data_IF_898924763065
#
_entry.id   IF_898924763065
#
_cell.length_a   1.000
_cell.length_b   1.000
_cell.length_c   1.000
_cell.angle_alpha   90.00
_cell.angle_beta   90.00
_cell.angle_gamma   90.00
#
_symmetry.space_group_name_H-M   'P 1'
#
loop_
_entity.id
_entity.type
_entity.pdbx_description
1 polymer ?
#
# COMPACT_ATOMS: atom_id res chain seq x y z
N UNK A 1 11.64 11.32 20.14
CA UNK A 1 12.99 11.77 18.63
C UNK A 1 13.92 10.48 18.69
N UNK A 2 14.33 10.00 19.44
CA UNK A 2 15.80 9.22 19.13
C UNK A 2 14.93 7.82 17.92
N UNK A 3 13.89 7.23 18.39
CA UNK A 3 13.30 6.49 17.79
C UNK A 3 13.06 7.00 16.15
N UNK A 4 12.49 8.18 15.86
CA UNK A 4 13.01 8.48 14.61
C UNK A 4 14.22 8.42 13.63
N UNK A 5 14.70 8.95 14.19
CA UNK A 5 16.03 9.03 13.89
C UNK A 5 16.74 7.77 13.29
N UNK A 6 16.56 6.74 13.93
CA UNK A 6 16.99 5.34 14.19
C UNK A 6 16.31 4.38 13.02
N UNK A 7 14.69 4.73 12.76
CA UNK A 7 13.89 4.21 11.74
C UNK A 7 14.42 4.88 10.20
N UNK A 8 14.91 6.10 10.18
CA UNK A 8 15.68 6.90 9.11
C UNK A 8 17.00 6.07 8.45
N UNK A 9 17.67 5.67 9.82
CA UNK A 9 18.80 4.85 9.28
C UNK A 9 18.95 3.63 9.13
N UNK A 10 17.66 3.00 9.49
CA UNK A 10 17.30 1.87 9.09
C UNK A 10 16.74 1.73 7.93
N UNK A 11 16.14 2.74 7.11
CA UNK A 11 15.61 3.06 6.16
C UNK A 11 16.50 3.43 4.74
N UNK A 12 17.52 3.44 5.13
CA UNK A 12 18.55 4.63 4.40
C UNK A 12 18.64 4.02 3.19
N UNK A 13 18.77 4.21 1.86
CA UNK A 13 18.87 4.11 0.57
C UNK A 13 17.56 2.69 0.69
N UNK A 14 16.60 2.79 1.09
CA UNK A 14 15.66 1.88 0.63
C UNK A 14 14.98 2.66 -0.71
N UNK A 15 14.54 1.62 -1.07
CA UNK A 15 13.42 2.71 -2.69
C UNK A 15 12.37 1.89 -2.52
N UNK A 16 10.55 2.73 -2.38
CA UNK A 16 9.77 2.81 -2.43
C UNK A 16 8.87 2.86 -3.34
N UNK A 17 8.30 1.38 -4.19
CA UNK A 17 7.44 2.00 -5.28
C UNK A 17 5.85 1.84 -5.14
N UNK A 18 5.13 2.99 -5.08
CA UNK A 18 3.78 2.65 -5.47
C UNK A 18 3.11 2.68 -6.24
N UNK A 19 2.15 1.44 -6.65
CA UNK A 19 1.43 0.78 -7.59
C UNK A 19 0.29 1.37 -7.48
N UNK A 20 -0.18 2.49 -8.43
CA UNK A 20 -1.47 2.81 -8.73
C UNK A 20 -1.75 4.51 -8.12
N UNK A 21 -1.00 5.01 -8.67
CA UNK A 21 -0.72 6.81 -8.48
C UNK A 21 -1.98 7.64 -8.28
N UNK A 22 -3.27 7.19 -8.26
CA UNK A 22 -4.57 7.77 -7.80
C UNK A 22 -4.98 8.02 -6.59
N UNK A 23 -5.91 7.97 -5.73
CA UNK A 23 -6.58 9.05 -4.98
C UNK A 23 -5.64 8.21 -3.26
N UNK A 24 -5.27 7.08 -3.44
CA UNK A 24 -4.46 6.33 -2.60
C UNK A 24 -2.78 6.71 -2.41
N UNK A 25 -2.27 6.16 -3.96
CA UNK A 25 -1.27 5.73 -4.19
C UNK A 25 -0.22 7.67 -4.15
N UNK A 26 -0.96 8.22 -4.89
CA UNK A 26 -0.30 9.77 -5.04
C UNK A 26 0.32 10.28 -3.78
N UNK A 27 -1.23 10.63 -2.98
CA UNK A 27 -0.36 11.20 -1.21
C UNK A 27 1.01 10.51 -0.69
N UNK A 28 0.30 9.30 -0.95
CA UNK A 28 1.33 8.42 0.15
C UNK A 28 2.71 7.90 -0.83
N UNK A 29 2.85 8.56 -2.32
CA UNK A 29 4.54 8.35 -2.64
C UNK A 29 4.90 9.98 -2.80
N UNK A 30 4.21 10.97 -2.26
CA UNK A 30 5.08 12.34 -2.30
C UNK A 30 4.80 12.56 -0.42
N UNK A 31 4.42 11.67 -0.09
CA UNK A 31 4.76 11.78 1.38
C UNK A 31 5.75 11.00 1.79
N UNK A 32 6.58 10.06 1.39
CA UNK A 32 7.66 8.49 1.13
C UNK A 32 8.71 9.57 0.57
N UNK A 33 8.51 10.69 -0.29
CA UNK A 33 9.56 11.20 -1.04
C UNK A 33 10.08 12.04 -0.14
N UNK A 34 9.76 12.91 0.75
CA UNK A 34 10.25 13.43 1.68
C UNK A 34 11.58 12.83 2.66
N UNK A 35 11.26 11.14 2.50
CA UNK A 35 12.58 10.33 3.64
C UNK A 35 12.73 9.58 2.64
N UNK A 36 12.06 9.19 1.69
CA UNK A 36 13.02 7.83 0.43
C UNK A 36 13.11 7.77 -1.15
N UNK A 37 14.13 7.84 -1.58
CA UNK A 37 13.71 7.44 -3.17
C UNK A 37 12.17 6.72 -3.47
N UNK A 38 11.21 7.28 -4.26
CA UNK A 38 10.12 6.68 -4.40
C UNK A 38 9.74 6.19 -5.97
N UNK A 39 9.00 5.24 -6.81
CA UNK A 39 8.98 5.09 -7.96
C UNK A 39 7.11 5.19 -7.54
N UNK A 40 6.80 6.02 -8.79
CA UNK A 40 5.06 6.26 -8.23
C UNK A 40 4.49 5.21 -9.78
N UNK A 41 4.36 4.43 -10.01
CA UNK A 41 3.91 3.62 -10.94
C UNK A 41 2.04 3.03 -11.27
N UNK A 42 2.17 3.77 -12.57
CA UNK A 42 0.82 3.37 -13.15
C UNK A 42 0.55 3.06 -14.45
N UNK A 43 -0.59 2.38 -14.97
CA UNK A 43 -0.29 1.68 -16.01
C UNK A 43 -1.20 2.59 -16.99
N UNK A 44 -1.62 3.93 -16.12
CA UNK A 44 -2.16 4.76 -17.35
C UNK A 44 -0.95 5.87 -17.74
N UNK A 45 -0.64 5.69 -18.84
CA UNK A 45 0.62 6.68 -19.61
C UNK A 45 -0.18 8.30 -19.39
N UNK A 46 -0.99 8.44 -19.96
CA UNK A 46 -1.70 9.55 -19.62
C UNK A 46 -1.90 10.63 -18.65
N UNK A 47 -2.19 9.99 -17.03
CA UNK A 47 -1.69 9.84 -15.82
C UNK A 47 -0.70 10.57 -15.71
N UNK A 48 0.73 9.54 -16.02
CA UNK A 48 1.61 10.02 -15.53
C UNK A 48 2.16 10.77 -16.12
N UNK A 49 2.24 11.68 -17.41
CA UNK A 49 2.42 12.23 -18.43
C UNK A 49 2.17 13.63 -17.91
N UNK A 50 0.66 13.77 -17.59
CA UNK A 50 0.00 14.73 -16.45
C UNK A 50 0.81 14.99 -15.22
N UNK A 51 1.08 13.98 -14.55
CA UNK A 51 2.26 14.07 -13.38
C UNK A 51 3.39 14.84 -13.49
N UNK A 52 4.08 14.19 -14.40
CA UNK A 52 5.08 14.71 -15.27
C UNK A 52 5.63 16.19 -15.07
N UNK A 53 4.69 16.66 -15.75
CA UNK A 53 4.28 18.01 -16.18
C UNK A 53 3.63 18.70 -14.97
N UNK A 54 3.33 18.54 -14.06
CA UNK A 54 2.86 19.42 -13.00
C UNK A 54 3.58 19.24 -11.66
N UNK A 55 4.63 17.95 -11.42
CA UNK A 55 5.37 17.78 -10.37
C UNK A 55 7.04 18.52 -10.25
N UNK A 56 6.87 19.16 -10.87
CA UNK A 56 8.48 19.99 -10.82
C UNK A 56 8.83 20.39 -9.39
N UNK A 57 8.23 20.19 -8.32
CA UNK A 57 9.07 20.45 -6.99
C UNK A 57 8.95 19.41 -6.42
N UNK A 58 9.22 17.81 -6.67
CA UNK A 58 9.37 16.59 -5.55
C UNK A 58 10.33 15.95 -6.41
N UNK A 59 11.95 16.31 -5.57
CA UNK A 59 13.29 15.71 -6.86
C UNK A 59 13.74 14.24 -5.89
N UNK A 60 12.78 13.43 -5.25
CA UNK A 60 12.44 12.14 -4.28
C UNK A 60 11.91 10.92 -5.09
N UNK A 61 11.25 11.31 -6.28
CA UNK A 61 9.89 11.06 -6.89
C UNK A 61 9.99 10.48 -8.42
N UNK A 62 9.76 9.63 -8.80
CA UNK A 62 9.83 9.09 -10.32
C UNK A 62 8.87 8.45 -10.61
N UNK A 63 7.66 9.45 -11.38
CA UNK A 63 6.25 8.82 -11.82
C UNK A 63 6.62 7.95 -13.04
N UNK A 64 6.03 6.88 -13.00
CA UNK A 64 6.72 6.23 -14.57
C UNK A 64 5.32 5.00 -15.18
N UNK A 65 4.91 4.55 -16.15
CA UNK A 65 4.10 3.77 -16.39
C UNK A 65 5.04 2.37 -17.07
N UNK A 66 6.52 2.53 -16.92
CA UNK A 66 7.01 1.53 -17.31
C UNK A 66 7.32 0.36 -15.93
N UNK A 67 6.74 -0.74 -16.01
CA UNK A 67 6.50 -1.53 -14.84
C UNK A 67 7.95 -2.20 -14.44
N UNK A 68 8.94 -2.15 -15.56
CA UNK A 68 10.52 -2.25 -15.41
C UNK A 68 10.96 -1.51 -14.31
N UNK A 69 10.75 -0.49 -14.15
CA UNK A 69 11.35 0.55 -12.57
C UNK A 69 10.76 -0.30 -11.39
N UNK A 70 9.76 -1.14 -11.37
CA UNK A 70 9.23 -1.41 -10.04
C UNK A 70 10.60 -2.33 -9.22
N UNK A 71 11.22 -3.24 -9.96
CA UNK A 71 12.38 -4.34 -9.80
C UNK A 71 13.29 -3.28 -8.86
N UNK A 72 13.67 -1.95 -9.24
CA UNK A 72 14.34 -1.79 -7.76
C UNK A 72 13.66 -1.30 -6.62
N UNK A 73 12.78 -1.88 -6.10
CA UNK A 73 12.16 -1.16 -5.10
C UNK A 73 12.93 -2.30 -4.20
N UNK A 74 12.09 -2.29 -2.63
CA UNK A 74 12.66 -2.49 -1.50
C UNK A 74 11.34 -3.28 -0.90
N UNK A 75 10.42 -1.93 -1.28
CA UNK A 75 8.93 -2.36 -0.73
C UNK A 75 7.98 -1.50 -2.04
N UNK A 76 6.89 -2.37 -2.02
CA UNK A 76 5.85 -2.39 -3.41
C UNK A 76 4.70 -1.97 -2.51
N UNK A 77 3.88 -0.79 -2.64
CA UNK A 77 2.54 -0.70 -1.85
C UNK A 77 2.00 -0.57 -3.40
N UNK A 78 0.97 -1.42 -3.00
CA UNK A 78 -0.17 -1.77 -4.58
C UNK A 78 -1.62 -1.04 -3.51
N UNK A 79 -1.62 0.13 -4.33
CA UNK A 79 -3.16 0.99 -4.26
C UNK A 79 -3.73 1.23 -5.09
N UNK A 80 -4.36 0.27 -5.76
CA UNK A 80 -5.11 0.31 -6.94
C UNK A 80 -6.53 0.06 -6.55
N UNK A 81 -7.77 0.37 -7.42
CA UNK A 81 -9.07 0.57 -7.04
C UNK A 81 -9.48 -0.66 -6.45
N UNK A 82 -10.12 -1.27 -5.75
CA UNK A 82 -11.32 -1.87 -5.76
C UNK A 82 -12.31 -1.48 -5.43
N UNK A 83 -13.02 -0.98 -6.85
CA UNK A 83 -14.36 -0.82 -6.93
C UNK A 83 -15.58 -2.17 -6.39
N UNK A 84 -16.62 -2.01 -6.06
CA UNK A 84 -17.74 -2.88 -6.20
C UNK A 84 -18.17 -2.94 -7.18
N UNK A 85 -18.78 -4.17 -7.31
CA UNK A 85 -19.65 -5.20 -8.65
C UNK A 85 -21.15 -4.39 -8.14
N UNK A 86 -22.16 -5.14 -9.09
CA UNK A 86 -23.11 -4.43 -9.21
C UNK A 86 -24.11 -5.18 -8.18
N UNK A 87 -22.78 -6.74 -7.60
CA UNK A 87 -23.77 -7.77 -6.74
C UNK A 87 -23.30 -7.20 -5.30
N UNK A 88 -22.48 -6.05 -5.25
CA UNK A 88 -22.02 -5.25 -4.21
C UNK A 88 -20.79 -6.20 -3.47
N UNK A 89 -19.63 -6.46 -4.07
CA UNK A 89 -18.79 -7.51 -3.95
C UNK A 89 -17.25 -6.84 -4.45
N UNK A 90 -16.68 -6.63 -3.90
CA UNK A 90 -15.09 -6.14 -4.15
C UNK A 90 -14.90 -6.77 -5.34
N UNK A 91 -14.22 -5.88 -6.39
CA UNK A 91 -13.84 -6.59 -7.97
C UNK A 91 -12.15 -5.94 -7.36
N UNK A 92 -11.95 -7.88 -7.38
CA UNK A 92 -9.98 -7.76 -7.07
C UNK A 92 -9.60 -7.85 -8.59
N UNK A 93 -10.12 -8.19 -9.68
CA UNK A 93 -9.39 -7.79 -11.08
C UNK A 93 -7.89 -6.78 -10.73
N UNK A 94 -8.21 -5.48 -10.62
CA UNK A 94 -7.23 -4.70 -11.05
C UNK A 94 -6.02 -4.87 -9.71
N UNK A 95 -6.43 -5.33 -8.52
CA UNK A 95 -5.29 -6.17 -7.59
C UNK A 95 -4.42 -6.92 -8.04
N UNK A 96 -5.10 -8.09 -8.50
CA UNK A 96 -4.96 -9.26 -9.38
C UNK A 96 -3.88 -8.56 -10.37
N UNK A 97 -4.47 -8.14 -11.46
CA UNK A 97 -3.53 -7.01 -11.99
C UNK A 97 -2.21 -6.47 -11.79
N UNK A 98 -2.63 -5.86 -10.76
CA UNK A 98 -1.18 -5.10 -10.53
C UNK A 98 -0.40 -6.13 -9.98
N UNK A 99 -0.66 -7.25 -8.84
CA UNK A 99 0.21 -8.25 -8.11
C UNK A 99 0.84 -9.49 -9.28
N UNK A 100 0.22 -9.43 -11.23
CA UNK A 100 1.01 -10.05 -11.69
C UNK A 100 1.89 -9.21 -12.19
N UNK A 101 1.82 -8.14 -12.64
CA UNK A 101 2.60 -6.78 -13.14
C UNK A 101 3.80 -6.72 -11.97
N UNK A 102 4.14 -6.96 -10.18
CA UNK A 102 5.19 -6.87 -9.58
C UNK A 102 5.46 -7.95 -9.63
N UNK A 103 4.67 -9.18 -9.66
CA UNK A 103 5.19 -10.90 -9.69
C UNK A 103 6.20 -11.13 -10.48
N UNK A 104 6.01 -10.37 -11.74
CA UNK A 104 7.02 -10.67 -12.80
C UNK A 104 8.20 -9.79 -12.87
N UNK A 105 8.43 -8.74 -12.07
CA UNK A 105 9.18 -7.61 -11.55
C UNK A 105 9.59 -7.76 -10.34
N UNK A 106 9.97 -8.60 -9.30
CA UNK A 106 10.01 -8.91 -7.72
C UNK A 106 11.42 -8.87 -7.81
N UNK A 107 12.40 -8.19 -6.88
CA UNK A 107 13.34 -7.78 -6.58
C UNK A 107 13.51 -9.16 -4.97
N UNK A 108 14.29 -9.59 -5.25
CA UNK A 108 14.99 -10.85 -3.80
C UNK A 108 15.08 -9.50 -2.41
N UNK A 109 14.05 -9.97 -1.58
CA UNK A 109 14.81 -9.18 -0.08
C UNK A 109 13.08 -8.10 -0.36
N UNK A 110 12.14 -8.28 -1.30
CA UNK A 110 11.27 -7.24 -1.65
C UNK A 110 10.32 -7.55 -0.50
N UNK A 111 9.18 -6.42 -0.18
CA UNK A 111 8.29 -6.57 0.82
C UNK A 111 6.90 -6.13 0.33
N UNK A 112 6.19 -6.96 -0.14
CA UNK A 112 4.90 -6.23 -0.66
C UNK A 112 3.76 -6.25 0.22
N UNK A 113 3.21 -4.94 0.17
CA UNK A 113 1.97 -4.63 1.04
C UNK A 113 0.93 -4.21 -0.05
N UNK A 114 -0.27 -4.92 0.71
CA UNK A 114 -1.70 -4.25 -0.34
C UNK A 114 -2.21 -3.14 0.96
N UNK A 115 -2.46 -2.09 -0.33
CA UNK A 115 -2.66 -0.95 0.84
C UNK A 115 -4.52 -0.83 0.31
N UNK A 116 -5.11 -1.32 -0.57
CA UNK A 116 -5.83 -1.23 -0.98
C UNK A 116 -7.32 -2.27 -0.05
N UNK A 117 -7.97 -1.52 0.11
CA UNK A 117 -9.51 -2.22 1.02
C UNK A 117 -9.80 -3.46 0.06
N UNK A 118 -10.01 -4.38 1.26
CA UNK A 118 -10.25 -5.80 0.77
C UNK A 118 -10.63 -6.68 1.64
N UNK A 119 -11.36 -7.82 1.83
CA UNK A 119 -11.76 -8.88 2.87
C UNK A 119 -10.67 -9.23 3.72
N UNK A 120 -11.01 -10.28 4.30
CA UNK A 120 -10.02 -11.16 5.20
C UNK A 120 -9.31 -12.13 4.25
N UNK A 121 -8.27 -12.24 4.11
CA UNK A 121 -7.84 -13.69 3.35
C UNK A 121 -7.42 -13.23 2.08
N UNK A 122 -7.69 -11.90 1.56
CA UNK A 122 -7.34 -11.78 0.25
C UNK A 122 -5.63 -11.58 -0.09
N UNK A 123 -4.91 -11.08 0.75
CA UNK A 123 -3.57 -10.42 1.02
C UNK A 123 -2.89 -11.97 0.56
N UNK A 124 -2.70 -12.81 1.68
CA UNK A 124 -2.40 -13.76 1.53
C UNK A 124 -2.83 -15.19 0.97
N UNK A 125 -4.23 -15.18 0.65
CA UNK A 125 -5.08 -16.37 -0.37
C UNK A 125 -5.53 -16.26 -1.54
N UNK A 126 -4.83 -14.84 -2.19
CA UNK A 126 -5.26 -14.49 -3.74
C UNK A 126 -3.73 -14.11 -4.01
N UNK A 127 -3.56 -13.29 -3.14
CA UNK A 127 -2.52 -12.14 -3.89
C UNK A 127 -1.03 -12.66 -3.90
N UNK A 128 -0.77 -13.75 -2.86
CA UNK A 128 0.46 -13.98 -2.56
C UNK A 128 0.90 -15.74 -3.20
N UNK A 129 -0.12 -16.35 -3.79
CA UNK A 129 0.11 -16.86 -4.59
C UNK A 129 -0.01 -16.76 -6.49
N UNK A 130 -0.59 -15.17 -6.51
CA UNK A 130 -0.03 -14.33 -7.82
C UNK A 130 1.07 -14.05 -7.99
N UNK A 131 2.16 -13.51 -6.86
CA UNK A 131 3.19 -13.15 -6.43
C UNK A 131 4.21 -14.23 -6.68
N UNK A 132 3.75 -15.24 -6.38
CA UNK A 132 4.86 -16.62 -6.65
C UNK A 132 4.46 -17.39 -7.81
N UNK A 133 5.06 -16.71 -8.39
CA UNK A 133 4.94 -16.92 -10.24
C UNK A 133 6.33 -17.83 -9.98
N UNK A 134 6.67 -19.03 -9.59
CA UNK A 134 7.42 -20.46 -9.87
C UNK A 134 8.08 -20.51 -11.20
N UNK A 135 7.16 -19.82 -12.20
CA UNK A 135 7.59 -20.03 -13.74
C UNK A 135 8.13 -18.62 -14.57
N UNK A 136 7.91 -17.37 -13.54
CA UNK A 136 8.36 -16.11 -14.29
C UNK A 136 9.29 -15.52 -13.55
N UNK A 137 9.35 -15.01 -12.11
CA UNK A 137 10.37 -14.89 -11.31
C UNK A 137 11.10 -15.15 -10.54
N UNK A 138 10.44 -17.09 -10.05
CA UNK A 138 11.00 -18.02 -9.70
C UNK A 138 11.74 -17.76 -8.53
N UNK A 139 10.93 -16.44 -7.82
CA UNK A 139 10.99 -15.68 -6.00
C UNK A 139 9.52 -16.63 -5.14
N UNK A 140 9.63 -17.30 -3.87
CA UNK A 140 8.94 -18.35 -3.12
C UNK A 140 8.53 -16.65 -2.54
N UNK A 141 7.46 -16.80 -1.93
CA UNK A 141 6.72 -16.20 -0.95
C UNK A 141 7.37 -16.69 0.33
N UNK A 142 7.77 -16.30 1.58
CA UNK A 142 8.08 -16.33 2.88
C UNK A 142 9.72 -16.24 2.84
N UNK A 143 10.53 -16.43 1.83
CA UNK A 143 11.50 -17.09 1.59
C UNK A 143 12.75 -16.02 0.54
N UNK A 144 12.13 -16.08 -0.75
CA UNK A 144 12.94 -14.86 -1.30
C UNK A 144 12.32 -13.08 -1.46
N UNK A 145 10.89 -13.24 -1.05
CA UNK A 145 9.93 -11.84 -0.73
C UNK A 145 9.27 -12.07 0.27
N UNK A 146 8.79 -11.45 0.79
CA UNK A 146 7.87 -10.97 1.92
C UNK A 146 6.44 -10.11 1.85
N UNK A 147 5.42 -10.58 2.40
CA UNK A 147 4.14 -9.48 2.08
C UNK A 147 3.65 -9.14 3.13
N UNK A 148 2.90 -7.94 3.47
CA UNK A 148 1.79 -7.64 4.48
C UNK A 148 0.64 -6.73 3.80
N UNK A 149 0.15 -5.94 4.70
CA UNK A 149 -0.78 -5.27 4.90
C UNK A 149 -1.06 -4.10 5.20
N UNK A 150 -1.73 -2.91 4.86
CA UNK A 150 -1.93 -1.84 5.91
C UNK A 150 -2.75 -1.44 5.46
N UNK A 151 -4.18 -1.14 5.54
CA UNK A 151 -5.39 -0.77 5.03
C UNK A 151 -5.31 0.73 5.08
N UNK A 152 -5.73 1.54 3.88
CA UNK A 152 -5.60 3.36 3.76
C UNK A 152 -6.82 3.93 4.53
N UNK A 153 -6.82 4.63 5.27
CA UNK A 153 -7.25 5.55 6.09
C UNK A 153 -7.64 7.46 5.44
N UNK A 154 -6.96 7.81 4.41
CA UNK A 154 -7.14 9.02 4.22
C UNK A 154 -8.86 9.11 3.66
N UNK A 155 -9.25 10.25 4.47
CA UNK A 155 -10.42 11.12 3.38
C UNK A 155 -10.18 12.43 2.97
N UNK A 156 -10.63 12.81 1.48
CA UNK A 156 -10.35 13.53 0.28
C UNK A 156 -10.61 14.95 1.46
N UNK A 157 -9.67 16.00 1.56
CA UNK A 157 -10.87 17.53 2.25
C UNK A 157 -10.40 17.48 3.92
N UNK A 158 -9.96 16.59 4.31
CA UNK A 158 -10.33 16.74 5.99
C UNK A 158 -8.62 16.88 6.11
N UNK A 159 -8.57 18.57 6.32
CA UNK A 159 -7.14 18.86 7.15
C UNK A 159 -6.74 18.30 8.62
N UNK A 160 -7.88 17.67 9.19
CA UNK A 160 -8.29 17.10 10.29
C UNK A 160 -7.73 16.02 10.56
N UNK A 161 -8.00 15.23 9.56
CA UNK A 161 -7.46 13.50 9.56
C UNK A 161 -6.62 13.59 8.29
N UNK A 162 -5.29 14.33 8.32
CA UNK A 162 -4.60 14.17 7.40
C UNK A 162 -3.49 13.12 7.80
N UNK A 163 -2.58 12.52 6.67
CA UNK A 163 -2.01 11.11 6.41
C UNK A 163 -0.74 11.36 7.85
N UNK A 164 -0.49 12.34 8.12
CA UNK A 164 0.52 12.29 9.22
C UNK A 164 -0.15 12.65 10.59
N UNK A 165 -1.10 12.78 10.68
CA UNK A 165 -2.41 12.45 12.40
C UNK A 165 -2.83 11.32 12.25
N UNK A 166 -2.87 10.37 11.24
CA UNK A 166 -3.84 8.90 11.13
C UNK A 166 -3.01 8.02 11.65
N UNK A 167 -3.24 7.16 12.74
CA UNK A 167 -2.40 6.19 13.36
C UNK A 167 -2.92 4.91 11.75
N UNK A 168 -2.14 4.25 11.16
CA UNK A 168 -1.71 3.44 10.16
C UNK A 168 -1.95 2.38 10.78
N UNK A 169 -2.70 0.82 10.53
CA UNK A 169 -2.81 -0.21 10.90
C UNK A 169 -1.65 -0.93 9.91
N UNK A 170 -0.71 -1.90 10.47
CA UNK A 170 0.43 -2.78 9.43
C UNK A 170 0.23 -4.20 9.88
N UNK A 171 -0.03 -4.96 8.74
CA UNK A 171 0.65 -6.54 9.71
C UNK A 171 1.19 -7.20 8.64
N UNK A 172 2.65 -7.50 8.85
CA UNK A 172 3.39 -8.33 7.77
C UNK A 172 2.69 -9.79 8.10
N UNK A 173 3.48 -10.87 7.10
CA UNK A 173 2.90 -12.39 6.86
C UNK A 173 3.77 -12.86 8.57
N UNK A 174 5.01 -12.02 9.38
CA UNK A 174 5.63 -12.51 10.33
C UNK A 174 6.66 -11.44 11.01
N UNK A 175 6.36 -11.90 12.06
CA UNK A 175 6.73 -10.86 13.01
C UNK A 175 7.93 -9.42 12.77
N UNK A 176 8.98 -10.25 12.21
CA UNK A 176 10.38 -9.33 11.54
C UNK A 176 9.22 -8.91 10.46
N UNK A 177 8.65 -8.94 9.27
CA UNK A 177 7.90 -8.28 8.40
C UNK A 177 7.18 -7.19 9.17
N UNK A 178 6.47 -7.52 10.15
CA UNK A 178 5.28 -6.22 11.16
C UNK A 178 6.22 -5.30 11.19
N UNK A 179 7.62 -5.54 12.03
CA UNK A 179 8.59 -4.87 12.60
C UNK A 179 9.02 -3.81 11.13
N UNK A 180 9.25 -4.02 10.32
CA UNK A 180 10.27 -3.39 9.33
C UNK A 180 8.94 -2.53 8.36
N UNK A 181 7.67 -2.75 8.64
CA UNK A 181 6.51 -1.89 8.03
C UNK A 181 6.37 -1.15 8.88
N UNK A 182 6.31 -1.55 10.64
CA UNK A 182 5.88 -0.44 11.29
C UNK A 182 7.64 0.86 11.38
N UNK A 183 8.43 0.07 11.33
CA UNK A 183 9.87 1.44 10.82
C UNK A 183 9.35 2.12 9.45
N UNK A 184 8.66 1.04 8.48
CA UNK A 184 8.34 1.94 7.06
C UNK A 184 7.52 3.22 7.30
N UNK A 185 6.05 2.70 7.43
CA UNK A 185 5.10 3.43 7.67
C UNK A 185 5.42 4.76 8.93
N UNK A 186 6.16 4.09 9.47
CA UNK A 186 6.58 5.32 11.04
C UNK A 186 7.59 6.36 10.86
N UNK A 187 8.00 6.38 9.41
CA UNK A 187 8.64 7.37 8.63
C UNK A 187 7.87 8.43 8.75
N UNK A 188 6.15 8.36 8.37
CA UNK A 188 5.41 9.05 7.66
C UNK A 188 4.33 9.34 9.06
N UNK A 189 3.89 8.62 9.57
CA UNK A 189 2.87 8.78 10.75
C UNK A 189 2.92 7.26 11.76
N UNK A 190 2.04 7.39 12.91
CA UNK A 190 1.79 6.57 13.57
C UNK A 190 1.56 5.69 13.12
N UNK A 191 1.66 4.19 14.08
CA UNK A 191 1.55 2.84 13.57
C UNK A 191 1.04 2.25 14.66
N UNK A 192 -0.26 1.46 14.14
CA UNK A 192 -0.78 0.32 14.96
C UNK A 192 -0.30 -1.00 14.60
N UNK A 193 0.54 -2.08 14.76
CA UNK A 193 0.61 -3.25 14.52
C UNK A 193 -0.32 -4.18 14.81
N UNK A 194 -1.04 -4.49 14.31
CA UNK A 194 -2.08 -5.61 14.12
C UNK A 194 -1.53 -7.03 14.60
N UNK A 195 -2.44 -7.83 14.78
CA UNK A 195 -1.65 -9.57 15.36
C UNK A 195 -1.25 -10.03 13.70
N UNK A 196 -2.06 -10.09 13.10
CA UNK A 196 -2.01 -10.39 11.75
C UNK A 196 -2.31 -9.65 10.54
N UNK A 197 -2.47 -10.46 9.22
CA UNK A 197 -2.73 -9.49 8.31
C UNK A 197 -4.31 -9.72 8.23
N UNK A 198 -5.05 -11.03 8.53
CA UNK A 198 -6.17 -10.99 8.49
C UNK A 198 -7.13 -10.31 9.57
N UNK A 199 -6.37 -10.54 10.22
CA UNK A 199 -7.19 -9.11 11.61
C UNK A 199 -7.27 -7.63 11.12
N UNK A 200 -5.48 -7.00 10.31
CA UNK A 200 -5.95 -6.13 9.81
C UNK A 200 -6.84 -5.62 8.65
N UNK A 201 -6.94 -6.63 8.08
CA UNK A 201 -7.70 -6.95 6.82
C UNK A 201 -9.46 -6.75 7.60
N UNK A 202 -9.82 -7.48 8.36
CA UNK A 202 -10.82 -7.14 9.12
C UNK A 202 -11.27 -6.17 9.92
N UNK A 203 -9.78 -5.32 10.43
CA UNK A 203 -10.35 -4.07 11.19
C UNK A 203 -10.96 -2.97 10.17
N UNK A 204 -10.75 -2.55 9.06
CA UNK A 204 -11.54 -2.09 7.71
C UNK A 204 -12.54 -2.27 7.51
N UNK A 205 -12.75 -3.40 7.20
CA UNK A 205 -14.43 -3.70 7.09
C UNK A 205 -15.26 -3.28 8.59
N UNK A 206 -14.61 -3.99 9.92
CA UNK A 206 -15.53 -3.67 10.67
C UNK A 206 -15.48 -1.59 10.47
N UNK A 207 -14.80 -1.11 10.67
CA UNK A 207 -14.69 0.68 10.47
C UNK A 207 -15.96 0.76 8.83
N UNK A 208 -15.86 0.41 8.07
CA UNK A 208 -16.62 0.44 7.14
C UNK A 208 -18.48 0.24 7.95
N UNK A 209 -18.30 -1.03 8.48
CA UNK A 209 -19.69 -1.26 8.82
C UNK A 209 -20.05 -0.54 10.12
N UNK A 210 -19.67 -0.06 11.14
CA UNK A 210 -19.46 0.71 12.32
C UNK A 210 -20.33 2.01 11.56
N UNK A 211 -19.62 2.59 10.86
CA UNK A 211 -19.99 3.77 9.88
C UNK A 211 -21.49 3.43 9.36
N UNK A 212 -21.43 3.00 8.60
CA UNK A 212 -22.77 2.67 7.61
C UNK A 212 -24.04 2.09 8.72
N UNK A 213 -23.89 1.63 9.99
CA UNK A 213 -24.91 1.79 11.33
C UNK A 213 -25.08 2.83 11.87
N UNK A 214 -23.64 3.73 11.94
CA UNK A 214 -24.56 4.94 12.11
C UNK A 214 -25.39 5.97 11.30
N UNK A 215 -24.56 5.89 10.64
CA UNK A 215 -25.47 6.73 9.63
C UNK A 215 -26.93 6.08 9.39
N UNK A 216 -27.22 5.07 9.00
CA UNK A 216 -28.29 4.36 8.75
C UNK A 216 -29.17 4.61 10.21
N UNK A 217 -28.41 4.52 11.55
CA UNK A 217 -29.73 4.87 12.74
C UNK A 217 -29.80 6.58 13.00
N UNK A 218 -28.68 7.47 12.71
CA UNK A 218 -29.27 9.00 12.33
C UNK A 218 -30.49 9.31 11.61
N UNK A 219 -30.53 8.42 10.35
CA UNK A 219 -31.54 8.63 9.47
C UNK A 219 -32.76 8.19 10.31
N UNK A 220 -32.71 7.08 10.78
CA UNK A 220 -34.19 6.98 11.76
C UNK A 220 -35.09 7.91 12.86
N UNK A 221 -33.86 8.07 12.97
CA UNK A 221 -34.41 9.37 14.12
C UNK A 221 -34.80 10.69 13.25
N UNK A 222 -34.03 10.91 12.43
CA UNK A 222 -34.88 12.57 11.50
C UNK A 222 -35.89 12.17 10.84
#
# INVERSE_FOLDING_TARGET
MIEQRERIKFMKNKTVCVVGVGYVGLPLAKVFSKHLKVIGFDVDKEKIRNLGNNNNNEENVEFTSDPSKTKQADFVLICVPTPVTKSKEPDLRYVKSAAEIVGQQLKKGAIIVLESTVYPGVTEEIIAPILDLENESGLKCGIDFKIGYSPERINPGDEAHALDKITKIVAGMDEETTETLAALYGLITNVYKAKDIKTAEAAKVIENIQRALNIALMNLFI
#
